data_IF_439682649098
#
_entry.id   IF_439682649098
#
_cell.length_a   1.000
_cell.length_b   1.000
_cell.length_c   1.000
_cell.angle_alpha   90.00
_cell.angle_beta   90.00
_cell.angle_gamma   90.00
#
_symmetry.space_group_name_H-M   'P 1'
#
loop_
_entity.id
_entity.type
_entity.pdbx_description
1 polymer ?
#
# COMPACT_ATOMS: atom_id res chain seq x y z
N UNK A 1 -22.05 -6.09 9.30
CA UNK A 1 -20.53 -6.54 9.67
C UNK A 1 -19.71 -8.01 9.16
N UNK A 2 -19.22 -8.11 8.18
CA UNK A 2 -18.51 -9.55 8.35
C UNK A 2 -17.33 -10.09 9.21
N UNK A 3 -17.88 -11.27 10.16
CA UNK A 3 -16.86 -11.47 11.30
C UNK A 3 -15.98 -12.12 10.51
N UNK A 4 -14.63 -11.47 10.49
CA UNK A 4 -14.10 -12.57 9.23
C UNK A 4 -12.63 -12.62 10.40
N UNK A 5 -12.98 -14.37 11.18
CA UNK A 5 -12.12 -14.84 11.74
C UNK A 5 -11.41 -15.63 10.92
N UNK A 6 -9.67 -15.17 11.27
CA UNK A 6 -8.63 -15.50 10.86
C UNK A 6 -8.39 -17.25 11.16
N UNK A 7 -8.63 -17.84 10.25
CA UNK A 7 -8.54 -19.33 10.63
C UNK A 7 -7.17 -19.52 10.38
N UNK A 8 -6.03 -20.27 11.76
CA UNK A 8 -4.72 -20.93 11.21
C UNK A 8 -5.16 -21.61 10.78
N UNK A 9 -4.21 -21.62 9.33
CA UNK A 9 -3.50 -22.22 8.65
C UNK A 9 -2.66 -22.82 8.99
N UNK A 10 -2.79 -24.66 9.96
CA UNK A 10 -1.46 -24.66 10.11
C UNK A 10 -0.43 -25.44 9.37
N UNK A 11 -1.01 -25.51 8.06
CA UNK A 11 0.24 -26.29 6.85
C UNK A 11 1.19 -25.09 7.00
N UNK A 12 0.83 -23.75 7.19
CA UNK A 12 1.57 -22.30 6.47
C UNK A 12 3.00 -22.29 7.93
N UNK A 13 2.61 -23.26 8.76
CA UNK A 13 3.68 -23.23 9.99
C UNK A 13 4.82 -24.18 9.50
N UNK A 14 6.12 -23.37 9.54
CA UNK A 14 7.34 -24.72 9.49
C UNK A 14 7.46 -24.62 11.04
N UNK A 15 7.46 -25.99 11.18
CA UNK A 15 7.92 -26.83 12.30
C UNK A 15 9.42 -26.44 12.48
N UNK A 16 10.41 -25.79 11.98
CA UNK A 16 11.70 -25.50 12.19
C UNK A 16 11.82 -24.21 12.31
N UNK A 17 10.76 -23.28 12.57
CA UNK A 17 10.97 -22.06 12.36
C UNK A 17 11.28 -21.57 14.29
N UNK A 18 12.38 -21.09 14.25
CA UNK A 18 13.25 -20.59 15.91
C UNK A 18 12.52 -19.66 16.45
N UNK A 19 12.79 -18.71 15.45
CA UNK A 19 12.37 -16.98 15.59
C UNK A 19 12.40 -15.87 14.73
N UNK A 20 11.89 -15.18 14.53
CA UNK A 20 11.96 -13.53 13.80
C UNK A 20 13.09 -13.04 14.14
N UNK A 21 13.94 -12.23 13.41
CA UNK A 21 14.88 -11.86 13.62
C UNK A 21 14.54 -10.23 12.68
N UNK A 22 15.27 -9.11 13.39
CA UNK A 22 15.09 -8.22 12.40
C UNK A 22 15.85 -7.75 12.11
N UNK A 23 16.25 -7.94 10.67
CA UNK A 23 17.20 -7.68 9.53
C UNK A 23 17.48 -5.96 9.93
N UNK A 24 19.05 -5.61 9.86
CA UNK A 24 19.24 -4.19 9.98
C UNK A 24 19.67 -3.98 8.59
N UNK A 25 19.77 -4.97 7.59
CA UNK A 25 20.56 -4.17 6.04
C UNK A 25 19.27 -3.44 5.73
N UNK A 26 19.72 -2.72 4.93
CA UNK A 26 19.09 -1.26 4.15
C UNK A 26 17.82 -2.09 3.11
N UNK A 27 16.76 -1.67 3.21
CA UNK A 27 16.54 -2.14 1.91
C UNK A 27 16.24 -0.83 0.70
N UNK A 28 16.28 -2.13 -0.27
CA UNK A 28 16.58 -0.56 -1.33
C UNK A 28 15.14 0.09 -1.17
N UNK A 29 15.28 1.63 -1.71
CA UNK A 29 14.22 2.12 -1.90
C UNK A 29 14.43 2.50 -3.23
N UNK A 30 12.96 2.54 -3.88
CA UNK A 30 13.27 3.07 -5.70
C UNK A 30 11.94 3.93 -5.54
N UNK A 31 12.30 5.72 -6.10
CA UNK A 31 11.60 6.51 -6.32
C UNK A 31 11.51 6.86 -7.87
N UNK A 32 9.93 7.31 -7.73
CA UNK A 32 9.73 7.51 -9.74
C UNK A 32 8.89 8.89 -9.53
N UNK A 33 9.22 9.80 -10.18
CA UNK A 33 8.59 11.47 -10.02
C UNK A 33 8.20 10.83 -10.55
N UNK A 34 6.47 11.54 -10.52
CA UNK A 34 4.85 12.07 -10.58
C UNK A 34 4.95 13.40 -11.44
N UNK A 35 4.26 12.90 -12.68
CA UNK A 35 3.85 14.29 -13.59
C UNK A 35 2.64 14.85 -13.08
N UNK A 36 1.95 14.10 -12.13
CA UNK A 36 1.19 14.87 -10.95
C UNK A 36 1.17 14.32 -9.64
N UNK A 37 0.52 15.47 -9.32
CA UNK A 37 0.34 15.23 -7.39
C UNK A 37 0.10 14.30 -7.52
N UNK A 38 -0.10 13.46 -6.23
CA UNK A 38 -0.93 12.21 -6.03
C UNK A 38 -1.97 12.37 -5.19
N UNK A 39 -3.76 12.95 -5.36
CA UNK A 39 -4.95 12.79 -4.16
C UNK A 39 -4.16 12.76 -2.88
N UNK A 40 -3.71 13.23 -1.65
CA UNK A 40 -3.66 13.61 -0.31
C UNK A 40 -4.95 13.82 0.45
N UNK A 41 -5.13 12.91 1.00
CA UNK A 41 -6.20 13.22 2.48
C UNK A 41 -5.22 13.58 3.68
N UNK A 42 -4.95 14.59 3.93
CA UNK A 42 -4.67 15.24 5.50
C UNK A 42 -5.64 14.94 6.31
N UNK A 43 -5.13 14.30 6.93
CA UNK A 43 -6.53 14.30 8.33
C UNK A 43 -6.33 15.40 9.45
N UNK A 44 -6.41 16.36 10.28
CA UNK A 44 -6.80 17.15 11.29
C UNK A 44 -6.17 16.74 12.35
N UNK A 45 -5.29 17.55 13.18
CA UNK A 45 -5.13 16.91 14.30
C UNK A 45 -6.09 16.10 15.40
N UNK A 46 -7.29 16.29 14.99
CA UNK A 46 -8.61 15.69 15.79
C UNK A 46 -9.01 14.64 15.40
N UNK A 47 -8.46 14.13 14.20
CA UNK A 47 -9.31 13.44 13.14
C UNK A 47 -8.34 11.72 13.44
N UNK A 48 -8.41 11.51 14.74
CA UNK A 48 -7.32 10.09 14.83
C UNK A 48 -8.04 8.98 14.87
N UNK A 49 -9.66 8.97 14.91
CA UNK A 49 -10.18 7.94 15.05
C UNK A 49 -9.92 6.55 14.14
N UNK A 50 -9.84 5.17 14.82
CA UNK A 50 -10.16 4.27 13.54
C UNK A 50 -10.42 4.53 12.32
N UNK A 51 -11.61 4.50 12.12
CA UNK A 51 -12.85 4.95 10.92
C UNK A 51 -12.14 6.40 10.21
N UNK A 52 -11.67 7.20 11.02
CA UNK A 52 -10.96 8.08 9.96
C UNK A 52 -9.61 7.79 9.44
N UNK A 53 -9.11 7.17 10.03
CA UNK A 53 -7.55 6.15 9.30
C UNK A 53 -7.91 5.38 7.90
N UNK A 54 -9.62 5.09 8.43
CA UNK A 54 -9.52 3.89 7.62
C UNK A 54 -10.43 4.62 5.94
N UNK A 55 -11.33 5.84 6.40
CA UNK A 55 -11.80 6.41 5.20
C UNK A 55 -11.04 7.68 4.42
N UNK A 56 -9.80 7.57 5.28
CA UNK A 56 -8.75 8.93 4.20
C UNK A 56 -7.36 8.31 4.29
N UNK A 57 -7.16 7.15 4.65
CA UNK A 57 -5.71 6.29 4.28
C UNK A 57 -6.03 5.58 2.98
N UNK A 58 -7.03 5.10 2.65
CA UNK A 58 -7.46 4.40 1.11
C UNK A 58 -7.08 5.27 0.11
N UNK A 59 -7.33 6.81 0.54
CA UNK A 59 -7.90 7.84 -1.23
C UNK A 59 -7.17 7.10 -1.85
N UNK A 60 -5.52 6.79 -1.67
CA UNK A 60 -4.41 6.44 -3.11
C UNK A 60 -4.19 5.28 -2.91
N UNK A 61 -4.40 4.14 -2.94
CA UNK A 61 -3.35 2.54 -3.07
C UNK A 61 -3.01 2.65 -4.67
N UNK A 62 -1.60 2.27 -4.59
CA UNK A 62 -1.38 2.40 -6.04
C UNK A 62 -1.80 0.91 -6.31
N UNK A 63 -2.50 0.77 -7.63
CA UNK A 63 -3.16 0.02 -8.17
C UNK A 63 -2.74 -0.55 -9.06
N UNK A 64 -2.30 -1.97 -9.16
CA UNK A 64 -1.41 -2.74 -10.72
C UNK A 64 -2.47 -2.74 -11.84
N UNK A 65 -1.97 -2.65 -12.44
CA UNK A 65 -2.15 -2.32 -13.87
C UNK A 65 -2.70 -3.75 -14.37
N UNK A 66 -3.93 -4.61 -14.51
CA UNK A 66 -3.88 -6.17 -15.01
C UNK A 66 -3.29 -6.24 -16.66
N UNK A 67 -3.05 -5.68 -17.21
CA UNK A 67 -2.53 -5.77 -18.70
C UNK A 67 -0.95 -5.50 -18.81
N UNK A 68 -0.67 -4.68 -17.66
CA UNK A 68 1.09 -4.38 -17.76
C UNK A 68 1.45 -4.35 -16.53
N UNK A 69 2.25 -5.40 -16.40
CA UNK A 69 2.93 -5.81 -15.06
C UNK A 69 3.77 -4.48 -14.54
N UNK A 70 4.35 -3.39 -15.78
CA UNK A 70 5.21 -2.28 -15.43
C UNK A 70 4.34 -1.15 -15.32
N UNK A 71 3.47 -0.99 -14.65
CA UNK A 71 2.53 0.01 -14.87
C UNK A 71 1.62 -0.09 -13.65
N UNK A 72 1.33 1.08 -13.17
CA UNK A 72 0.27 1.25 -12.28
C UNK A 72 -0.79 2.74 -12.07
N UNK A 73 -1.90 2.85 -11.56
CA UNK A 73 -2.63 3.38 -11.49
C UNK A 73 -2.71 4.74 -10.02
N UNK A 74 -2.93 5.15 -10.44
CA UNK A 74 -2.84 6.41 -8.72
C UNK A 74 -4.02 7.56 -8.96
N UNK A 75 -4.43 8.06 -8.78
CA UNK A 75 -5.67 9.36 -8.61
C UNK A 75 -4.80 10.71 -8.18
N UNK A 76 -5.19 11.50 -8.97
CA UNK A 76 -3.91 12.76 -8.89
C UNK A 76 -5.04 13.98 -8.04
N UNK A 77 -4.48 15.13 -7.63
CA UNK A 77 -5.36 15.86 -6.95
C UNK A 77 -6.64 16.63 -7.71
N UNK A 78 -6.91 16.35 -9.03
CA UNK A 78 -7.78 16.77 -9.61
C UNK A 78 -9.07 15.89 -9.70
N UNK A 79 -8.81 14.67 -8.93
CA UNK A 79 -9.50 13.12 -9.00
C UNK A 79 -9.52 12.67 -10.34
N UNK A 80 -8.27 12.97 -11.46
CA UNK A 80 -8.26 12.28 -12.69
C UNK A 80 -7.41 10.97 -12.19
N UNK A 81 -7.52 9.78 -12.81
CA UNK A 81 -6.62 8.53 -12.80
C UNK A 81 -5.74 9.01 -13.63
N UNK A 82 -4.24 8.65 -12.94
CA UNK A 82 -3.29 8.32 -13.57
C UNK A 82 -2.60 7.19 -14.17
N UNK A 83 -1.99 7.51 -15.14
CA UNK A 83 -1.01 5.98 -15.17
C UNK A 83 0.33 6.05 -15.47
N UNK A 84 1.31 5.20 -14.78
CA UNK A 84 2.84 5.50 -14.56
C UNK A 84 3.07 4.13 -14.72
N UNK A 85 4.28 4.03 -15.97
CA UNK A 85 5.26 3.21 -15.77
C UNK A 85 6.36 3.20 -14.86
N UNK A 86 6.69 2.18 -14.36
CA UNK A 86 7.61 2.02 -13.29
C UNK A 86 8.53 0.87 -13.45
N UNK A 87 9.61 1.62 -14.33
CA UNK A 87 10.53 0.30 -14.60
C UNK A 87 11.73 0.41 -13.55
N UNK A 88 12.20 -0.54 -12.96
CA UNK A 88 13.67 -0.79 -11.84
C UNK A 88 14.94 0.35 -13.07
N UNK A 89 15.42 1.20 -12.54
CA UNK A 89 16.42 1.78 -13.81
C UNK A 89 17.92 1.39 -12.98
#
# INVERSE_FOLDING_TARGET
>A
MANCSLKVNRLLLDPKFESYKLSLDPLPCYGVELDAAAAEVKLRDDQYTLDHMRAYGMYNYLHCNPWSSDSIFYVDQLGRVMNINVTLV
#
